data_IF_728826513144
#
_entry.id   IF_728826513144
#
_cell.length_a   1.000
_cell.length_b   1.000
_cell.length_c   1.000
_cell.angle_alpha   90.00
_cell.angle_beta   90.00
_cell.angle_gamma   90.00
#
_symmetry.space_group_name_H-M   'P 1'
#
loop_
_entity.id
_entity.type
_entity.pdbx_description
1 polymer ?
#
# COMPACT_ATOMS: atom_id res chain seq x y z
N UNK A 1 -7.09 -9.72 6.98
CA UNK A 1 -7.31 -7.96 7.53
C UNK A 1 -7.80 -7.43 5.72
N UNK A 2 -9.42 -6.84 5.88
CA UNK A 2 -9.90 -5.94 5.15
C UNK A 2 -8.81 -4.80 4.53
N UNK A 3 -8.26 -4.24 5.76
CA UNK A 3 -7.56 -2.92 4.99
C UNK A 3 -6.27 -3.60 4.01
N UNK A 4 -5.24 -4.63 4.34
CA UNK A 4 -4.66 -4.90 3.42
C UNK A 4 -5.23 -5.46 1.82
N UNK A 5 -6.80 -6.08 1.97
CA UNK A 5 -6.82 -6.11 0.66
C UNK A 5 -7.81 -4.99 0.26
N UNK A 6 -7.99 -4.38 0.72
CA UNK A 6 -8.90 -3.21 0.09
C UNK A 6 -7.90 -2.21 -0.65
N UNK A 7 -6.55 -1.91 0.10
CA UNK A 7 -5.12 -1.41 -0.05
C UNK A 7 -4.58 -1.73 -1.88
N UNK A 8 -4.74 -3.05 -2.31
CA UNK A 8 -4.87 -3.94 -3.42
C UNK A 8 -5.62 -3.90 -4.11
N UNK A 9 -7.08 -3.51 -3.64
CA UNK A 9 -8.09 -3.87 -4.72
C UNK A 9 -8.30 -2.28 -5.30
N UNK A 10 -8.43 -1.39 -4.37
CA UNK A 10 -8.78 -0.43 -4.79
C UNK A 10 -7.69 0.91 -3.85
N UNK A 11 -6.64 0.79 -4.43
CA UNK A 11 -5.91 1.71 -3.33
C UNK A 11 -6.16 2.91 -3.94
N UNK A 12 -5.89 4.03 -3.37
CA UNK A 12 -6.12 5.79 -3.16
C UNK A 12 -5.41 5.90 -4.48
N UNK A 13 -3.88 4.98 -4.40
CA UNK A 13 -2.83 5.85 -5.54
C UNK A 13 -1.92 4.53 -5.38
N UNK A 14 -1.02 4.26 -6.39
CA UNK A 14 0.33 3.17 -5.76
C UNK A 14 1.26 3.89 -7.51
N UNK A 15 2.90 2.86 -6.59
CA UNK A 15 3.59 3.50 -7.46
C UNK A 15 4.80 2.65 -7.22
N UNK A 16 5.75 2.26 -8.28
CA UNK A 16 6.47 1.79 -8.67
C UNK A 16 7.32 1.78 -7.33
N UNK A 17 8.13 0.95 -6.73
CA UNK A 17 9.58 1.05 -5.77
C UNK A 17 10.77 1.36 -6.98
N UNK A 18 11.53 2.79 -6.31
CA UNK A 18 12.60 3.39 -6.72
C UNK A 18 13.70 3.06 -6.57
N UNK A 19 13.56 1.47 -6.03
CA UNK A 19 15.05 0.86 -6.38
C UNK A 19 15.17 -0.60 -6.85
N UNK A 20 13.97 -1.62 -6.59
CA UNK A 20 13.20 -2.79 -7.00
C UNK A 20 12.10 -3.10 -7.96
N UNK A 21 12.79 -3.36 -9.41
CA UNK A 21 12.58 -3.49 -10.15
C UNK A 21 10.56 -4.67 -10.12
N UNK A 22 9.63 -4.13 -10.76
CA UNK A 22 8.84 -5.56 -10.27
C UNK A 22 8.34 -5.27 -9.01
N UNK A 23 8.55 -4.44 -8.21
CA UNK A 23 8.12 -4.26 -6.42
C UNK A 23 6.99 -2.94 -6.85
N UNK A 24 6.10 -2.80 -6.38
CA UNK A 24 4.88 -1.74 -5.97
C UNK A 24 4.80 -1.49 -4.82
N UNK A 25 3.92 0.09 -4.68
CA UNK A 25 3.72 0.20 -3.53
C UNK A 25 2.03 0.58 -3.67
N UNK A 26 1.33 0.57 -3.16
CA UNK A 26 -0.12 0.76 -2.60
C UNK A 26 -0.78 1.26 -1.31
N UNK A 27 -1.38 2.85 -1.47
CA UNK A 27 -1.39 3.36 -0.51
C UNK A 27 -2.76 3.65 -0.36
N UNK A 28 -3.12 3.60 0.85
CA UNK A 28 -4.87 3.95 1.53
C UNK A 28 -4.89 4.49 2.20
N UNK A 29 -5.91 5.89 2.54
CA UNK A 29 -5.94 6.02 3.70
C UNK A 29 -6.98 5.13 4.10
N UNK A 30 -6.47 5.13 5.61
CA UNK A 30 -7.86 4.54 6.57
C UNK A 30 -8.36 6.05 7.50
N UNK A 31 -9.63 6.02 7.50
CA UNK A 31 -10.39 6.76 8.16
C UNK A 31 -10.66 6.86 9.57
N UNK A 32 -10.75 5.15 9.52
CA UNK A 32 -11.21 4.93 10.97
C UNK A 32 -10.13 4.76 11.95
N UNK A 33 -8.54 5.34 11.15
CA UNK A 33 -7.01 5.40 11.85
C UNK A 33 -6.53 7.15 11.72
N UNK A 34 -7.69 7.85 12.15
CA UNK A 34 -7.11 9.35 11.92
C UNK A 34 -6.72 9.47 10.49
N UNK A 35 -6.94 8.74 9.68
CA UNK A 35 -6.99 9.41 8.18
C UNK A 35 -5.14 8.88 7.62
N UNK A 36 -4.76 7.90 8.76
CA UNK A 36 -3.36 7.25 8.47
C UNK A 36 -3.27 6.90 6.64
N UNK A 37 -1.88 6.99 6.42
CA UNK A 37 -1.95 6.70 4.96
C UNK A 37 -1.33 4.63 5.36
N UNK A 38 -1.59 3.73 4.84
CA UNK A 38 -1.59 1.95 4.39
C UNK A 38 -0.89 2.39 3.56
N UNK A 39 0.76 1.68 3.65
CA UNK A 39 1.24 1.53 2.60
C UNK A 39 1.56 -0.05 2.40
N UNK A 40 1.11 -0.81 1.63
CA UNK A 40 1.34 -2.26 1.27
C UNK A 40 2.53 -2.08 0.13
N UNK A 41 3.60 -2.96 0.23
CA UNK A 41 4.57 -3.32 -0.65
C UNK A 41 4.55 -4.89 -1.03
N UNK A 42 4.77 -4.63 -2.56
CA UNK A 42 3.99 -6.31 -2.77
C UNK A 42 4.81 -6.28 -4.35
N UNK A 43 5.00 -7.49 -4.67
CA UNK A 43 5.02 -7.99 -5.75
C UNK A 43 4.35 -8.57 -6.68
N UNK A 44 3.54 -7.86 -7.56
CA UNK A 44 2.21 -8.05 -8.58
C UNK A 44 2.44 -9.62 -9.60
N UNK A 45 3.80 -9.04 -9.93
CA UNK A 45 4.27 -10.57 -11.05
C UNK A 45 4.39 -12.05 -10.36
N UNK A 46 3.84 -12.36 -9.15
CA UNK A 46 4.49 -13.15 -8.71
C UNK A 46 2.66 -13.90 -8.41
N UNK A 47 2.01 -15.24 -8.35
CA UNK A 47 0.97 -15.96 -8.27
C UNK A 47 1.30 -16.97 -7.31
N UNK A 48 0.41 -16.63 -6.24
CA UNK A 48 -0.55 -15.71 -5.75
C UNK A 48 0.60 -14.58 -5.73
N UNK A 49 0.01 -13.02 -5.18
CA UNK A 49 0.68 -11.93 -5.53
C UNK A 49 1.19 -12.23 -3.60
N UNK A 50 2.16 -11.60 -3.70
CA UNK A 50 3.03 -11.40 -2.44
C UNK A 50 3.10 -10.32 -1.89
N UNK A 51 2.65 -9.67 -0.84
CA UNK A 51 3.20 -9.30 0.04
C UNK A 51 4.27 -8.86 0.49
N UNK A 52 5.12 -8.29 0.81
CA UNK A 52 6.47 -8.10 1.47
C UNK A 52 6.71 -7.12 2.50
N UNK A 53 5.67 -6.25 2.78
CA UNK A 53 5.57 -5.14 3.94
C UNK A 53 4.38 -4.63 4.17
N UNK A 54 3.92 -4.19 5.05
CA UNK A 54 2.71 -3.33 5.58
C UNK A 54 2.99 -2.39 6.66
N UNK A 55 3.00 -0.99 6.43
CA UNK A 55 2.82 -0.06 7.37
C UNK A 55 2.24 1.03 7.18
N UNK A 56 1.72 2.07 8.59
CA UNK A 56 1.56 2.95 7.69
C UNK A 56 2.56 4.08 8.06
N UNK A 57 2.73 5.06 6.89
CA UNK A 57 3.77 6.18 6.43
C UNK A 57 2.82 7.23 7.02
N UNK A 58 3.80 7.56 8.03
CA UNK A 58 3.47 8.98 9.04
C UNK A 58 3.34 10.15 8.05
N UNK A 59 4.72 10.25 6.69
CA UNK A 59 5.05 10.99 6.42
C UNK A 59 3.84 11.39 5.40
N UNK A 60 2.85 10.43 5.08
CA UNK A 60 1.67 11.03 3.73
C UNK A 60 0.45 11.05 5.12
N UNK A 61 0.51 11.40 6.10
CA UNK A 61 -0.47 11.54 6.85
C UNK A 61 -1.24 13.02 6.22
N UNK A 62 -2.34 13.03 5.94
CA UNK A 62 -3.05 14.32 5.59
C UNK A 62 -2.48 14.59 4.39
N UNK A 63 -2.10 13.84 3.35
CA UNK A 63 -1.67 13.67 1.94
C UNK A 63 -2.51 13.85 0.74
N UNK A 64 -3.23 12.57 1.51
CA UNK A 64 -4.20 12.09 0.47
C UNK A 64 -5.60 12.27 1.06
#
# INVERSE_FOLDING_TARGET
>A
MAWIERALAEPDWTEPDPAKPGVMHAFLRIAERNHRVLRVVYNPSVHPLRVITVYFDRRLRGRL
#
